data_IF_910747138501
#
_entry.id   IF_910747138501
#
_cell.length_a   1.000
_cell.length_b   1.000
_cell.length_c   1.000
_cell.angle_alpha   90.00
_cell.angle_beta   90.00
_cell.angle_gamma   90.00
#
_symmetry.space_group_name_H-M   'P 1'
#
loop_
_entity.id
_entity.type
_entity.pdbx_description
1 polymer ?
#
# COMPACT_ATOMS: atom_id res chain seq x y z
N UNK A 1 40.45 -8.69 -3.86
CA UNK A 1 39.29 -8.67 -2.67
C UNK A 1 38.69 -9.63 -2.92
N UNK A 2 38.50 -10.31 -1.93
CA UNK A 2 37.74 -11.56 -1.84
C UNK A 2 36.22 -11.15 -1.95
N UNK A 3 35.48 -11.86 -2.94
CA UNK A 3 34.02 -11.25 -3.29
C UNK A 3 33.32 -11.72 -1.63
N UNK A 4 32.95 -11.18 -1.12
CA UNK A 4 31.74 -11.10 -0.17
C UNK A 4 30.97 -12.11 -0.67
N UNK A 5 30.53 -12.89 0.19
CA UNK A 5 29.59 -13.95 -0.96
C UNK A 5 27.98 -13.46 -0.91
N UNK A 6 27.61 -13.11 -1.21
CA UNK A 6 25.98 -12.53 -1.29
C UNK A 6 25.02 -13.12 -0.47
N UNK A 7 24.56 -12.51 0.38
CA UNK A 7 23.83 -12.87 1.33
C UNK A 7 22.62 -14.09 1.03
N UNK A 8 22.84 -15.33 1.89
CA UNK A 8 21.90 -16.52 0.97
C UNK A 8 20.58 -15.78 0.71
N UNK A 9 20.19 -16.25 -0.63
CA UNK A 9 18.68 -16.32 -1.06
C UNK A 9 17.88 -16.69 -0.11
N UNK A 10 16.91 -16.08 0.78
CA UNK A 10 16.12 -16.31 1.79
C UNK A 10 15.39 -18.09 1.22
N UNK A 11 15.67 -19.08 2.14
CA UNK A 11 14.69 -20.17 1.92
C UNK A 11 13.29 -19.71 1.95
N UNK A 12 12.64 -20.09 0.77
CA UNK A 12 11.19 -20.32 0.52
C UNK A 12 10.90 -21.42 1.58
N UNK A 13 10.45 -21.42 2.76
CA UNK A 13 9.80 -22.20 4.00
C UNK A 13 8.20 -22.77 3.38
N UNK A 14 8.24 -24.55 2.81
CA UNK A 14 7.52 -24.70 2.55
C UNK A 14 6.19 -24.80 3.67
N UNK A 15 4.94 -24.30 2.93
CA UNK A 15 4.07 -24.03 3.91
C UNK A 15 3.86 -25.62 4.52
N UNK A 16 3.57 -25.48 6.18
CA UNK A 16 2.92 -27.01 6.91
C UNK A 16 1.41 -27.05 6.65
N UNK A 17 0.99 -27.58 5.56
CA UNK A 17 -0.33 -27.97 5.60
C UNK A 17 -1.58 -28.46 6.80
N UNK A 18 -0.58 -28.63 7.95
CA UNK A 18 -0.94 -28.85 9.39
C UNK A 18 -1.27 -27.36 9.50
N UNK A 19 -0.92 -26.45 9.80
CA UNK A 19 -1.48 -25.20 10.07
C UNK A 19 -2.45 -24.29 9.14
N UNK A 20 -2.87 -24.59 8.34
CA UNK A 20 -4.05 -24.12 7.49
C UNK A 20 -4.49 -24.27 8.14
N UNK A 21 -5.48 -23.22 9.17
CA UNK A 21 -6.38 -22.96 9.42
C UNK A 21 -7.70 -22.58 8.40
N UNK A 22 -9.37 -23.27 8.03
CA UNK A 22 -10.32 -23.21 7.20
C UNK A 22 -10.86 -21.51 7.84
N UNK A 23 -10.33 -20.51 6.90
CA UNK A 23 -11.63 -19.29 6.87
C UNK A 23 -12.30 -19.60 7.38
N UNK A 24 -12.69 -18.92 8.48
CA UNK A 24 -14.41 -18.64 9.66
C UNK A 24 -15.44 -17.53 8.42
N UNK A 25 -14.64 -16.51 7.46
CA UNK A 25 -15.00 -16.02 6.88
C UNK A 25 -14.43 -15.52 5.72
N UNK A 26 -14.97 -15.39 4.21
CA UNK A 26 -14.10 -14.54 3.19
C UNK A 26 -13.64 -13.46 3.63
N UNK A 27 -12.44 -12.87 3.61
CA UNK A 27 -12.03 -12.23 4.42
C UNK A 27 -10.42 -11.84 3.76
N UNK A 28 -10.47 -10.55 3.23
CA UNK A 28 -9.03 -10.27 2.51
C UNK A 28 -8.99 -8.67 3.52
N UNK A 29 -7.42 -8.88 3.61
CA UNK A 29 -7.29 -7.92 4.20
C UNK A 29 -5.96 -7.01 3.47
N UNK A 30 -6.62 -6.02 3.01
CA UNK A 30 -6.31 -4.85 1.56
C UNK A 30 -4.95 -4.05 2.83
N UNK A 31 -4.90 -3.73 3.82
CA UNK A 31 -4.15 -2.67 4.47
C UNK A 31 -2.45 -3.22 4.74
N UNK A 32 -2.10 -4.47 4.54
CA UNK A 32 -1.17 -4.81 4.91
C UNK A 32 0.32 -4.11 4.58
N UNK A 33 1.08 -3.62 5.30
CA UNK A 33 2.49 -2.67 5.44
C UNK A 33 3.75 -3.95 5.52
N UNK A 34 4.51 -4.05 4.55
CA UNK A 34 5.96 -4.50 4.55
C UNK A 34 6.69 -4.14 5.16
N UNK A 35 7.70 -4.28 5.59
CA UNK A 35 9.31 -4.03 6.24
C UNK A 35 10.11 -2.81 4.70
N UNK A 36 9.21 -2.64 3.77
CA UNK A 36 9.49 -1.50 3.11
C UNK A 36 9.31 -0.09 3.41
N UNK A 37 7.97 0.16 4.21
CA UNK A 37 7.48 1.46 5.16
C UNK A 37 8.02 1.34 6.14
N UNK A 38 9.20 2.01 6.19
CA UNK A 38 10.25 1.89 7.56
C UNK A 38 9.46 2.80 8.53
N UNK A 39 9.89 2.02 9.84
CA UNK A 39 9.03 2.11 10.75
C UNK A 39 7.12 2.10 10.98
N UNK A 40 7.05 1.70 10.38
CA UNK A 40 5.57 1.08 10.23
C UNK A 40 5.28 0.23 9.81
N UNK A 41 6.27 -0.84 9.03
CA UNK A 41 5.95 -2.69 8.75
C UNK A 41 7.33 -3.10 9.50
N UNK A 42 7.44 -3.92 10.16
CA UNK A 42 8.27 -4.79 10.44
C UNK A 42 8.64 -6.51 9.87
N UNK A 43 7.17 -6.81 9.04
CA UNK A 43 7.21 -7.94 8.48
C UNK A 43 7.88 -7.81 7.16
N UNK A 44 8.75 -9.37 6.31
CA UNK A 44 9.10 -9.29 5.42
C UNK A 44 7.97 -9.55 4.25
N UNK A 45 7.58 -9.49 3.03
CA UNK A 45 6.45 -9.72 1.89
C UNK A 45 6.54 -10.90 2.00
N UNK A 46 7.37 -11.48 1.89
CA UNK A 46 7.31 -13.52 1.91
C UNK A 46 6.98 -13.69 3.24
N UNK A 47 7.05 -13.56 4.21
CA UNK A 47 6.46 -13.80 5.66
C UNK A 47 4.88 -13.33 5.92
N UNK A 48 4.48 -12.05 5.50
CA UNK A 48 3.15 -11.37 4.95
C UNK A 48 2.91 -12.76 4.49
N UNK A 49 2.97 -13.20 3.47
CA UNK A 49 2.17 -13.66 1.98
C UNK A 49 1.56 -15.11 3.20
N UNK A 50 3.02 -15.83 3.35
CA UNK A 50 2.68 -17.08 3.75
C UNK A 50 1.47 -17.19 5.55
N UNK A 51 1.82 -15.85 6.02
CA UNK A 51 0.85 -15.68 7.43
C UNK A 51 -0.73 -15.71 6.71
N UNK A 52 -0.79 -15.11 5.54
CA UNK A 52 -1.81 -15.12 4.59
C UNK A 52 -2.54 -16.67 4.29
N UNK A 53 -1.42 -17.33 3.81
CA UNK A 53 -1.57 -18.59 3.30
C UNK A 53 -2.14 -19.56 4.47
N UNK A 54 -1.38 -19.33 5.47
CA UNK A 54 -1.87 -19.89 6.94
C UNK A 54 -2.77 -19.74 7.64
N UNK A 55 -3.36 -18.67 7.36
CA UNK A 55 -4.73 -17.94 7.99
C UNK A 55 -5.68 -18.64 6.97
N UNK A 56 -5.88 -19.65 5.78
CA UNK A 56 -6.48 -19.61 4.86
C UNK A 56 -7.34 -18.21 4.22
N UNK A 57 -6.93 -17.27 3.37
CA UNK A 57 -7.25 -16.15 2.98
C UNK A 57 -6.89 -16.34 1.42
N UNK A 58 -8.15 -16.50 0.64
CA UNK A 58 -8.12 -16.80 -0.04
C UNK A 58 -7.01 -15.14 -1.41
N UNK A 59 -7.37 -13.91 -0.67
CA UNK A 59 -6.22 -13.32 -1.17
C UNK A 59 -6.19 -12.16 -0.25
N UNK A 60 -4.74 -11.26 -0.24
CA UNK A 60 -4.67 -10.59 0.28
C UNK A 60 -3.89 -9.10 -0.78
N UNK A 61 -3.99 -7.82 -0.01
CA UNK A 61 -3.98 -7.00 -0.51
C UNK A 61 -2.27 -5.98 0.41
N UNK A 62 -1.24 -5.37 -0.35
CA UNK A 62 -0.66 -4.66 -0.20
C UNK A 62 -0.23 -3.37 -0.03
N UNK A 63 0.05 -2.89 0.64
CA UNK A 63 -0.22 -1.37 0.48
C UNK A 63 1.23 -0.23 1.53
N UNK A 64 2.37 -0.63 0.92
CA UNK A 64 3.59 0.39 1.34
C UNK A 64 3.15 1.77 0.99
N UNK A 65 3.69 2.51 2.33
CA UNK A 65 3.54 4.20 2.38
C UNK A 65 4.00 4.75 1.14
N UNK A 66 3.57 5.39 0.39
CA UNK A 66 4.26 5.96 -0.58
C UNK A 66 5.11 5.34 -1.65
N UNK A 67 4.89 3.88 -1.76
CA UNK A 67 5.77 3.08 -1.68
C UNK A 67 5.26 1.79 -2.67
N UNK A 68 5.86 0.79 -3.56
CA UNK A 68 5.30 0.08 -4.37
C UNK A 68 6.66 -1.19 -4.29
N UNK A 69 7.54 -0.92 -3.31
CA UNK A 69 8.74 -1.87 -2.98
C UNK A 69 8.54 -2.70 -2.69
N UNK A 70 7.82 -3.46 -1.71
CA UNK A 70 7.46 -4.64 -1.15
C UNK A 70 6.87 -5.32 -2.41
N UNK A 71 6.02 -4.83 -3.50
CA UNK A 71 4.79 -5.53 -4.08
C UNK A 71 5.67 -6.24 -5.11
N UNK A 72 6.26 -7.01 -5.89
CA UNK A 72 7.52 -7.69 -6.79
C UNK A 72 7.37 -9.05 -5.69
N UNK A 73 7.74 -8.49 -4.57
CA UNK A 73 8.10 -9.92 -3.45
C UNK A 73 6.74 -10.96 -3.12
N UNK A 74 5.58 -9.73 -3.05
CA UNK A 74 4.84 -10.53 -2.39
C UNK A 74 3.90 -10.93 -4.03
N UNK A 75 3.73 -10.33 -4.68
CA UNK A 75 3.41 -10.89 -6.21
C UNK A 75 3.62 -12.05 -6.46
N UNK A 76 5.25 -12.39 -6.68
CA UNK A 76 5.94 -13.63 -6.57
C UNK A 76 5.83 -14.70 -5.55
N UNK A 77 5.38 -14.46 -4.36
CA UNK A 77 5.18 -15.62 -3.41
C UNK A 77 3.78 -15.53 -3.19
N UNK A 78 2.66 -14.87 -3.29
CA UNK A 78 1.15 -14.85 -3.38
C UNK A 78 1.00 -16.33 -4.51
N UNK A 79 0.94 -15.85 -5.82
CA UNK A 79 1.27 -16.81 -6.71
C UNK A 79 1.53 -18.32 -6.24
N UNK A 80 2.47 -18.42 -5.90
CA UNK A 80 3.24 -19.73 -5.67
C UNK A 80 2.65 -20.53 -4.57
N UNK A 81 1.75 -19.59 -3.64
CA UNK A 81 1.20 -20.12 -2.37
C UNK A 81 -0.34 -20.13 -2.95
N UNK A 82 -0.78 -19.94 -3.80
CA UNK A 82 -1.88 -19.64 -4.29
C UNK A 82 -2.70 -18.54 -3.95
N UNK A 83 -2.09 -17.53 -3.11
CA UNK A 83 -2.87 -16.36 -2.43
C UNK A 83 -3.18 -15.52 -3.59
N UNK A 84 -3.95 -15.01 -3.85
CA UNK A 84 -4.69 -14.07 -4.52
C UNK A 84 -3.93 -12.67 -3.78
N UNK A 85 -2.71 -12.18 -4.84
CA UNK A 85 -2.37 -10.72 -4.54
C UNK A 85 -3.19 -9.59 -5.29
N UNK A 86 -3.62 -8.65 -3.87
CA UNK A 86 -4.01 -7.26 -4.47
C UNK A 86 -3.19 -6.21 -4.37
N UNK A 87 -2.73 -5.56 -5.59
CA UNK A 87 -1.38 -4.31 -5.49
C UNK A 87 -1.83 -3.78 -5.11
N UNK A 88 -1.47 -2.37 -4.17
CA UNK A 88 -2.12 -1.59 -4.16
C UNK A 88 -0.66 -0.92 -3.42
N UNK A 89 -1.12 0.95 -2.84
CA UNK A 89 -0.55 1.66 -2.36
C UNK A 89 -1.23 2.49 -1.17
N UNK A 90 -0.67 2.87 0.19
CA UNK A 90 -1.23 3.70 0.48
C UNK A 90 -0.58 5.04 0.82
N UNK A 91 -1.26 6.05 -0.26
CA UNK A 91 -0.48 7.21 -0.35
C UNK A 91 -1.64 8.18 0.75
N UNK A 92 -0.47 8.74 1.35
CA UNK A 92 0.00 9.76 2.82
C UNK A 92 0.09 11.30 1.56
N UNK A 93 -1.01 12.09 1.94
CA UNK A 93 -0.80 13.51 1.17
C UNK A 93 -0.03 14.61 2.32
N UNK A 94 0.07 15.89 1.84
CA UNK A 94 0.31 16.38 2.65
C UNK A 94 -0.83 17.71 3.80
N UNK A 95 -2.03 17.17 3.04
CA UNK A 95 -3.11 17.81 4.05
C UNK A 95 -3.57 16.11 4.78
N UNK A 96 -2.82 15.81 5.38
CA UNK A 96 -2.71 14.98 6.33
C UNK A 96 -4.03 13.80 5.81
N UNK A 97 -4.40 13.18 5.05
CA UNK A 97 -4.93 12.24 5.00
C UNK A 97 -4.37 11.33 4.05
N UNK A 98 -5.48 10.26 3.98
CA UNK A 98 -4.38 8.35 3.65
C UNK A 98 -5.42 7.95 2.88
N UNK A 99 -5.07 7.30 1.81
CA UNK A 99 -5.85 6.66 1.06
C UNK A 99 -5.19 5.11 1.00
N UNK A 100 -5.88 4.25 0.87
CA UNK A 100 -5.84 2.92 0.06
C UNK A 100 -5.75 3.23 -1.73
N UNK A 101 -5.56 2.76 -2.02
CA UNK A 101 -5.01 2.82 -3.83
C UNK A 101 -4.71 1.46 -4.67
N UNK A 102 -5.88 1.19 -5.28
CA UNK A 102 -5.37 0.19 -5.69
C UNK A 102 -5.56 0.41 -7.67
N UNK A 103 -4.99 0.01 -8.56
CA UNK A 103 -4.97 0.30 -9.80
C UNK A 103 -6.02 -1.18 -10.63
N UNK A 104 -7.02 -1.12 -10.98
CA UNK A 104 -8.01 -1.95 -11.67
C UNK A 104 -7.16 -2.11 -13.00
N UNK A 105 -6.00 -1.96 -13.45
CA UNK A 105 -5.52 -2.52 -15.09
C UNK A 105 -4.08 -1.67 -14.83
N UNK A 106 -3.84 -2.19 -15.48
CA UNK A 106 -1.85 -2.05 -15.78
C UNK A 106 -1.61 -0.69 -16.02
N UNK A 107 -2.72 0.44 -16.67
CA UNK A 107 -2.55 1.21 -17.32
C UNK A 107 -2.78 2.15 -16.13
N UNK A 108 -3.49 1.77 -15.34
CA UNK A 108 -3.62 2.73 -13.39
C UNK A 108 -2.67 2.38 -12.97
N UNK A 109 -1.83 1.15 -12.75
CA UNK A 109 -0.77 0.77 -12.38
C UNK A 109 0.26 1.55 -12.54
N UNK A 110 0.01 2.09 -13.97
CA UNK A 110 1.15 3.04 -14.34
C UNK A 110 0.91 3.97 -13.64
N UNK A 111 0.00 4.73 -13.77
CA UNK A 111 -0.23 6.05 -12.99
C UNK A 111 -0.10 5.89 -12.12
N UNK A 112 -0.41 5.69 -10.65
CA UNK A 112 0.11 4.94 -9.84
C UNK A 112 1.48 5.18 -9.25
N UNK A 113 2.15 4.67 -10.43
CA UNK A 113 3.84 4.85 -9.96
C UNK A 113 4.28 6.13 -10.32
N UNK A 114 3.43 6.67 -11.17
CA UNK A 114 4.10 7.67 -11.67
C UNK A 114 4.00 8.97 -10.53
N UNK A 115 2.37 8.95 -10.11
CA UNK A 115 2.15 9.76 -9.02
C UNK A 115 3.14 9.67 -7.87
N UNK A 116 3.99 8.21 -6.91
CA UNK A 116 4.50 8.12 -6.18
C UNK A 116 5.84 8.90 -6.86
N UNK A 117 6.18 8.68 -8.21
CA UNK A 117 7.60 9.26 -8.69
C UNK A 117 7.25 10.98 -8.23
N UNK A 118 6.06 11.01 -9.28
CA UNK A 118 6.09 12.99 -9.06
C UNK A 118 6.70 13.12 -7.62
N UNK A 119 5.78 12.57 -7.05
CA UNK A 119 5.84 12.99 -5.45
C UNK A 119 7.25 12.77 -4.56
N UNK A 120 8.24 12.22 -4.85
CA UNK A 120 9.61 11.83 -5.14
C UNK A 120 10.63 12.10 -5.27
N UNK A 121 10.56 13.18 -6.65
CA UNK A 121 11.45 13.90 -7.18
C UNK A 121 11.07 15.28 -7.27
N UNK A 122 9.89 15.78 -7.45
CA UNK A 122 9.68 16.76 -7.59
C UNK A 122 8.66 17.43 -6.31
N UNK A 123 9.19 18.45 -5.48
CA UNK A 123 8.38 19.13 -4.33
C UNK A 123 7.52 20.13 -5.24
N UNK A 124 6.44 20.21 -4.09
CA UNK A 124 4.83 20.97 -4.79
C UNK A 124 5.71 22.45 -5.22
N UNK A 125 6.60 23.26 -4.65
CA UNK A 125 7.22 24.26 -5.11
C UNK A 125 8.50 24.57 -6.47
N UNK A 126 8.37 22.78 -6.94
CA UNK A 126 8.74 22.55 -8.71
C UNK A 126 10.54 22.84 -8.34
N UNK A 127 11.33 22.72 -6.89
CA UNK A 127 12.49 22.16 -6.25
C UNK A 127 12.19 20.76 -6.73
N UNK A 128 13.74 20.34 -6.49
CA UNK A 128 13.96 18.89 -6.49
C UNK A 128 13.93 18.21 -4.80
N UNK A 129 13.02 16.88 -4.55
CA UNK A 129 12.48 16.52 -3.73
C UNK A 129 13.70 15.86 -2.84
N UNK A 130 13.80 16.10 -1.30
CA UNK A 130 15.05 15.57 -0.80
C UNK A 130 15.12 14.09 -0.53
N UNK A 131 15.95 13.06 -0.75
CA UNK A 131 16.24 11.78 -0.43
C UNK A 131 15.00 11.63 0.74
N UNK A 132 13.90 10.07 0.24
CA UNK A 132 13.30 9.81 1.19
C UNK A 132 12.27 10.22 1.79
N UNK A 133 11.75 11.83 0.87
CA UNK A 133 10.74 12.06 1.17
C UNK A 133 9.61 12.04 0.29
N UNK A 134 8.54 12.28 0.42
CA UNK A 134 7.51 12.53 -0.75
C UNK A 134 6.47 12.79 -0.72
N UNK A 135 5.77 13.86 -1.15
CA UNK A 135 5.20 14.91 -1.09
C UNK A 135 4.18 14.96 -2.64
N UNK A 136 2.82 14.39 -1.96
CA UNK A 136 1.44 14.43 -2.93
C UNK A 136 0.40 14.65 -2.48
N UNK A 137 -0.17 16.15 -2.74
CA UNK A 137 -1.14 16.74 -2.40
C UNK A 137 -2.46 16.01 -3.55
N UNK A 138 -3.54 16.82 -2.42
CA UNK A 138 -4.91 16.01 -3.28
C UNK A 138 -4.99 16.30 -4.83
N UNK A 139 -4.23 17.46 -5.44
CA UNK A 139 -4.47 17.99 -6.56
C UNK A 139 -3.58 16.89 -7.69
N UNK A 140 -2.48 16.71 -7.10
CA UNK A 140 -1.83 15.73 -7.67
C UNK A 140 -2.29 14.16 -7.91
N UNK A 141 -2.88 14.08 -6.64
CA UNK A 141 -3.42 12.63 -6.53
C UNK A 141 -4.78 12.92 -7.67
N UNK A 142 -5.74 13.66 -7.87
CA UNK A 142 -6.93 13.46 -8.56
C UNK A 142 -6.36 13.18 -9.76
N UNK A 143 -4.75 14.08 -10.40
CA UNK A 143 -4.34 14.38 -11.91
C UNK A 143 -4.43 12.57 -12.17
N UNK A 144 -3.90 11.94 -11.17
CA UNK A 144 -3.40 10.62 -11.31
C UNK A 144 -4.51 9.79 -11.33
N UNK A 145 -5.82 9.73 -10.43
CA UNK A 145 -6.66 9.06 -9.71
C UNK A 145 -8.07 8.11 -10.78
N UNK A 146 -7.14 8.17 -12.51
CA UNK A 146 -8.42 7.44 -13.36
C UNK A 146 -7.75 5.96 -13.25
N UNK A 147 -8.87 5.29 -12.92
CA UNK A 147 -8.56 3.60 -13.18
C UNK A 147 -7.92 3.21 -11.86
N UNK A 148 -8.22 4.07 -10.83
CA UNK A 148 -7.39 3.38 -9.57
C UNK A 148 -8.71 4.16 -7.99
N UNK A 149 -9.08 2.76 -7.71
CA UNK A 149 -10.06 3.02 -6.22
C UNK A 149 -9.27 3.18 -5.27
N UNK A 150 -9.92 4.45 -4.53
CA UNK A 150 -9.41 4.88 -3.80
C UNK A 150 -10.72 5.05 -2.23
N UNK A 151 -9.75 4.12 -1.16
CA UNK A 151 -10.62 4.31 -0.06
C UNK A 151 -9.54 5.13 1.03
N UNK A 152 -10.20 6.19 1.13
CA UNK A 152 -9.83 7.26 2.54
C UNK A 152 -10.01 6.22 4.00
N UNK A 153 -8.90 6.16 4.12
CA UNK A 153 -8.64 5.88 6.11
C UNK A 153 -9.10 6.68 6.81
N UNK A 154 -9.69 6.74 7.48
CA UNK A 154 -10.21 7.06 9.02
C UNK A 154 -8.70 7.45 9.46
N UNK A 155 -8.79 9.06 9.80
CA UNK A 155 -8.43 9.32 11.31
C UNK A 155 -7.68 8.34 12.63
N UNK A 156 -6.70 8.21 13.51
CA UNK A 156 -7.36 7.54 14.75
C UNK A 156 -8.14 8.13 15.53
N UNK A 157 -8.85 9.44 15.61
CA UNK A 157 -9.30 10.11 16.54
C UNK A 157 -10.75 10.33 15.51
N UNK A 158 -11.52 9.77 15.83
CA UNK A 158 -12.60 10.10 14.85
C UNK A 158 -13.54 11.27 15.17
N UNK A 159 -13.53 11.40 16.42
CA UNK A 159 -13.77 13.15 17.14
C UNK A 159 -13.78 14.16 16.05
N UNK A 160 -12.53 14.45 15.60
CA UNK A 160 -12.52 15.59 14.74
C UNK A 160 -13.02 15.62 13.26
N UNK A 161 -13.71 16.60 13.40
CA UNK A 161 -13.97 17.05 11.92
C UNK A 161 -13.62 17.08 11.11
N UNK A 162 -13.24 16.33 9.76
CA UNK A 162 -12.19 16.86 8.79
C UNK A 162 -13.36 17.69 7.85
N UNK A 163 -12.48 18.93 7.70
CA UNK A 163 -12.75 19.55 6.28
C UNK A 163 -12.02 19.83 5.39
N UNK A 164 -12.00 19.03 4.25
CA UNK A 164 -11.44 19.73 3.15
C UNK A 164 -11.76 20.57 2.94
N UNK A 165 -10.52 21.38 3.11
CA UNK A 165 -10.82 22.87 2.18
C UNK A 165 -10.57 22.79 0.48
N UNK A 166 -11.80 22.35 -0.38
CA UNK A 166 -11.03 22.53 -1.95
C UNK A 166 -11.25 24.21 -2.60
N UNK A 167 -10.06 24.91 -3.18
CA UNK A 167 -10.25 26.40 -2.92
C UNK A 167 -11.37 26.93 -3.73
N UNK A 168 -12.71 25.97 -4.02
CA UNK A 168 -13.73 26.72 -4.13
C UNK A 168 -15.54 26.15 -3.87
N UNK A 169 -15.13 24.70 -2.96
CA UNK A 169 -16.57 24.40 -2.22
C UNK A 169 -15.86 23.33 -1.15
N UNK A 170 -16.31 23.55 0.24
CA UNK A 170 -16.81 22.80 1.42
C UNK A 170 -17.42 21.89 1.49
N UNK A 171 -17.20 20.21 0.85
CA UNK A 171 -17.71 19.09 0.64
C UNK A 171 -17.66 18.57 2.46
N UNK A 172 -19.23 18.71 2.88
CA UNK A 172 -18.67 18.03 4.63
C UNK A 172 -19.23 16.88 3.78
N UNK A 173 -18.37 15.97 4.61
CA UNK A 173 -18.69 14.55 4.45
C UNK A 173 -19.62 14.12 5.47
N UNK A 174 -21.10 13.77 5.49
CA UNK A 174 -21.55 13.12 6.35
C UNK A 174 -20.96 12.13 7.42
N UNK A 175 -20.39 12.49 8.32
CA UNK A 175 -20.13 11.39 9.66
C UNK A 175 -21.28 10.14 9.78
N UNK A 176 -21.54 9.15 9.30
CA UNK A 176 -22.33 8.22 9.29
C UNK A 176 -22.71 8.45 11.12
N UNK A 177 -24.19 8.89 11.34
CA UNK A 177 -24.65 9.11 12.74
C UNK A 177 -24.80 7.48 13.28
N UNK A 178 -24.59 7.20 14.45
CA UNK A 178 -24.95 6.26 15.60
C UNK A 178 -26.51 5.53 15.05
#
# INVERSE_FOLDING_TARGET
MPDTPLTPARRHVAPDDALVAPARAPFVELGLVTCFSFLRGASDPVDLVLAAHRLGYDAMGVADANSMAGVVRVHGEARALGVRPVIGCRIETTEGLAFLAYPTDRAAYGRLCRLISAGRMVRLDGEWQAKGVCEIDLALLAAHAEGIHLALLPPRDLGETFTIEAESNVIPLPLAGG
#
